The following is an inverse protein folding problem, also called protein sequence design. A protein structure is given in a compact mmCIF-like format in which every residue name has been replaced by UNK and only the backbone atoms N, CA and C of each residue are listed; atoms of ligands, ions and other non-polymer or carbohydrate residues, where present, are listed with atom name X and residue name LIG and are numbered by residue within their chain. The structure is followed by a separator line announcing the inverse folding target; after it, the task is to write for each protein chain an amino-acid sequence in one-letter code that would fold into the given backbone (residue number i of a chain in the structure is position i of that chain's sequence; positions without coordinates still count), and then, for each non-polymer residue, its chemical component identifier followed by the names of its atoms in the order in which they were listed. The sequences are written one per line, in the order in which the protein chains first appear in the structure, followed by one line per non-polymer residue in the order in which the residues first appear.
data_IF_678011340258
#
_entry.id   IF_678011340258
#
_cell.length_a   1.000
_cell.length_b   1.000
_cell.length_c   1.000
_cell.angle_alpha   90.00
_cell.angle_beta   90.00
_cell.angle_gamma   90.00
#
_symmetry.space_group_name_H-M   'P 1'
#
loop_
_entity.id
_entity.type
_entity.pdbx_description
1 polymer ?
#
# COMPACT_ATOMS: atom_id res chain seq x y z
N UNK A 1 4.32 -16.13 -12.00
CA UNK A 1 4.90 -15.38 -10.96
C UNK A 1 4.77 -15.79 -9.32
N UNK A 2 4.56 -16.89 -9.06
CA UNK A 2 4.20 -17.05 -7.78
C UNK A 2 4.93 -17.29 -6.52
N UNK A 3 5.48 -16.21 -6.37
CA UNK A 3 6.21 -15.53 -4.96
C UNK A 3 6.13 -14.31 -4.44
N UNK A 4 6.85 -14.00 -3.20
CA UNK A 4 6.49 -12.97 -2.96
C UNK A 4 7.25 -11.64 -3.30
N UNK A 5 8.54 -11.97 -4.23
CA UNK A 5 9.23 -10.68 -5.20
C UNK A 5 8.33 -10.60 -6.25
N UNK A 6 7.50 -11.65 -6.72
CA UNK A 6 6.51 -11.22 -7.68
C UNK A 6 5.44 -10.99 -7.79
N UNK A 7 4.75 -10.64 -5.95
CA UNK A 7 3.69 -10.16 -5.80
C UNK A 7 2.65 -11.14 -5.77
N UNK A 8 3.25 -12.56 -6.14
CA UNK A 8 2.10 -13.99 -5.48
C UNK A 8 0.94 -14.14 -6.86
N UNK A 9 2.19 -13.14 -7.98
CA UNK A 9 0.97 -13.51 -9.40
C UNK A 9 -0.27 -12.70 -8.78
N UNK A 10 -0.62 -12.02 -8.25
CA UNK A 10 -1.66 -11.24 -8.00
C UNK A 10 -2.87 -11.84 -7.55
N UNK A 11 -2.65 -13.81 -7.01
CA UNK A 11 -3.38 -14.78 -6.52
C UNK A 11 -3.61 -15.37 -7.74
N UNK A 12 -3.54 -15.32 -8.70
CA UNK A 12 -4.14 -16.14 -9.92
C UNK A 12 -3.61 -17.43 -9.72
N UNK A 13 -2.23 -17.81 -8.77
CA UNK A 13 -2.24 -19.50 -8.30
C UNK A 13 -2.74 -20.28 -7.49
N UNK A 14 -3.92 -19.17 -6.89
CA UNK A 14 -4.73 -19.56 -5.36
C UNK A 14 -5.86 -19.31 -5.89
N UNK A 15 -6.82 -20.10 -4.81
CA UNK A 15 -8.11 -20.04 -5.00
C UNK A 15 -8.61 -19.11 -4.44
N UNK A 16 -9.90 -18.86 -5.29
CA UNK A 16 -10.75 -17.20 -5.27
C UNK A 16 -11.47 -17.21 -4.22
N UNK A 17 -11.27 -16.57 -2.88
CA UNK A 17 -11.93 -16.58 -1.99
C UNK A 17 -13.43 -15.83 -2.46
N UNK A 18 -14.77 -16.47 -1.91
CA UNK A 18 -16.03 -16.47 -1.83
C UNK A 18 -16.51 -15.01 -1.23
N UNK A 19 -16.91 -14.42 -1.64
CA UNK A 19 -17.66 -13.53 -0.52
C UNK A 19 -17.99 -13.85 0.70
N UNK A 20 -18.14 -13.49 1.92
CA UNK A 20 -18.48 -13.85 3.07
C UNK A 20 -20.01 -14.30 2.48
N UNK A 21 -20.54 -15.16 3.56
CA UNK A 21 -21.97 -15.09 3.19
C UNK A 21 -22.53 -14.35 3.62
N UNK A 22 -23.57 -13.91 2.22
CA UNK A 22 -24.36 -12.35 2.78
C UNK A 22 -25.63 -12.89 3.34
N UNK A 23 -26.13 -14.00 4.41
CA UNK A 23 -26.69 -14.02 5.62
C UNK A 23 -26.20 -13.43 7.09
N UNK A 24 -24.99 -14.24 7.10
CA UNK A 24 -24.33 -13.98 8.16
C UNK A 24 -23.61 -12.87 8.20
N UNK A 25 -23.20 -12.18 7.02
CA UNK A 25 -22.28 -11.08 6.79
C UNK A 25 -22.19 -9.92 7.87
N UNK A 26 -23.59 -9.50 7.99
CA UNK A 26 -24.15 -8.55 9.11
C UNK A 26 -23.60 -8.94 10.26
N UNK A 27 -23.62 -10.14 10.40
CA UNK A 27 -23.46 -10.71 11.74
C UNK A 27 -22.26 -11.07 12.41
N UNK A 28 -21.29 -11.38 11.27
CA UNK A 28 -19.95 -11.27 11.44
C UNK A 28 -19.41 -10.16 11.47
N UNK A 29 -19.34 -9.04 10.90
CA UNK A 29 -19.24 -7.46 10.43
C UNK A 29 -19.25 -7.21 12.34
N UNK A 30 -21.06 -7.25 12.85
CA UNK A 30 -21.14 -6.70 14.39
C UNK A 30 -19.77 -7.37 15.62
N UNK A 31 -19.95 -8.85 15.01
CA UNK A 31 -18.86 -9.47 16.10
C UNK A 31 -17.36 -9.52 15.42
N UNK A 32 -17.02 -9.21 14.66
CA UNK A 32 -15.52 -9.06 14.26
C UNK A 32 -14.67 -8.22 15.04
N UNK A 33 -13.83 -9.17 15.46
CA UNK A 33 -12.42 -9.17 16.76
C UNK A 33 -13.12 -7.89 17.97
N UNK A 34 -13.97 -8.75 18.31
CA UNK A 34 -14.93 -8.12 19.51
C UNK A 34 -14.58 -8.72 21.23
N UNK A 35 -13.26 -9.89 20.72
CA UNK A 35 -12.82 -10.80 21.85
C UNK A 35 -13.79 -11.95 22.11
N UNK A 36 -14.56 -12.35 21.39
CA UNK A 36 -15.47 -13.71 21.50
C UNK A 36 -15.54 -14.25 20.15
N UNK A 37 -15.08 -15.68 20.27
CA UNK A 37 -15.29 -16.35 19.32
C UNK A 37 -16.18 -16.72 18.63
N UNK A 38 -17.14 -16.31 17.73
CA UNK A 38 -18.20 -16.69 16.80
C UNK A 38 -17.51 -17.96 15.64
N UNK A 39 -17.42 -19.08 15.67
CA UNK A 39 -17.40 -19.99 14.70
C UNK A 39 -17.94 -20.03 13.47
N UNK A 40 -19.22 -19.63 13.07
CA UNK A 40 -19.48 -19.25 12.14
C UNK A 40 -19.14 -18.38 11.16
N UNK A 41 -17.99 -16.89 11.91
CA UNK A 41 -16.99 -16.13 11.10
C UNK A 41 -15.40 -16.72 10.78
N UNK A 42 -15.28 -17.80 12.05
CA UNK A 42 -14.21 -18.09 11.57
C UNK A 42 -13.91 -19.33 10.57
N UNK A 43 -13.84 -18.24 9.13
CA UNK A 43 -13.07 -18.94 8.15
C UNK A 43 -12.54 -17.99 7.13
N UNK A 44 -11.91 -18.14 5.88
CA UNK A 44 -11.12 -17.29 5.38
C UNK A 44 -11.85 -16.11 4.80
N UNK A 45 -13.21 -16.54 3.99
CA UNK A 45 -14.50 -15.92 3.35
C UNK A 45 -14.58 -14.72 3.98
N UNK A 46 -14.82 -14.49 5.96
CA UNK A 46 -15.07 -14.34 6.76
C UNK A 46 -13.82 -12.98 7.30
N UNK A 47 -13.00 -13.67 7.10
CA UNK A 47 -11.86 -13.40 7.50
C UNK A 47 -11.07 -13.21 8.68
N UNK A 48 -11.48 -14.98 9.22
CA UNK A 48 -11.18 -15.57 10.45
C UNK A 48 -11.67 -14.67 11.90
N UNK A 49 -12.95 -14.17 11.82
CA UNK A 49 -13.20 -13.45 13.09
C UNK A 49 -12.77 -12.44 13.44
N UNK A 50 -11.56 -12.11 12.99
CA UNK A 50 -11.02 -10.74 13.23
C UNK A 50 -10.38 -11.23 14.23
N UNK A 51 -9.69 -12.76 14.33
CA UNK A 51 -8.93 -13.69 15.35
C UNK A 51 -9.56 -13.52 16.78
N UNK A 52 -10.55 -13.36 16.78
CA UNK A 52 -11.17 -13.80 18.27
C UNK A 52 -11.06 -15.45 18.31
N UNK A 53 -11.27 -15.99 17.47
CA UNK A 53 -10.92 -17.52 17.87
C UNK A 53 -9.07 -18.36 17.85
N UNK A 54 -8.16 -17.36 17.80
CA UNK A 54 -6.85 -18.00 17.18
C UNK A 54 -6.33 -17.44 19.02
N UNK A 55 -5.66 -18.88 19.26
CA UNK A 55 -4.94 -18.40 20.82
C UNK A 55 -3.01 -18.25 20.46
N UNK A 56 -2.53 -18.25 21.49
CA UNK A 56 -1.26 -17.80 21.09
C UNK A 56 -0.69 -16.55 20.62
N UNK A 57 0.59 -16.03 20.59
CA UNK A 57 1.12 -15.00 20.64
C UNK A 57 0.71 -14.31 18.97
N UNK A 58 0.73 -12.83 18.59
CA UNK A 58 0.52 -12.44 17.38
C UNK A 58 1.75 -12.74 16.80
N UNK A 59 1.90 -13.09 15.41
CA UNK A 59 2.72 -13.41 14.29
C UNK A 59 2.81 -11.85 13.19
N UNK A 60 3.71 -10.89 14.07
CA UNK A 60 3.49 -9.36 13.03
C UNK A 60 4.16 -9.80 11.93
N UNK A 61 3.94 -9.16 11.22
CA UNK A 61 4.57 -8.67 10.29
C UNK A 61 5.63 -7.55 10.49
N UNK A 62 6.84 -7.40 9.75
CA UNK A 62 7.49 -6.42 10.08
C UNK A 62 7.31 -5.15 9.58
N UNK A 63 6.82 -3.84 10.33
CA UNK A 63 6.50 -2.65 10.38
C UNK A 63 5.21 -2.19 10.19
N UNK A 64 4.55 -1.26 9.62
CA UNK A 64 3.51 -0.70 9.92
C UNK A 64 2.62 -0.54 8.64
N UNK A 65 1.58 -0.49 7.88
CA UNK A 65 0.98 -0.45 7.05
C UNK A 65 0.30 0.73 6.89
N UNK A 66 0.62 1.93 6.65
CA UNK A 66 0.00 3.29 6.52
C UNK A 66 -1.18 3.43 5.05
N UNK A 67 -2.69 3.69 5.73
CA UNK A 67 -3.29 3.37 4.27
C UNK A 67 -4.37 5.47 4.62
N UNK A 68 -4.05 5.68 3.08
CA UNK A 68 -4.79 7.08 3.21
C UNK A 68 -6.27 6.84 2.09
N UNK A 69 -7.17 7.33 2.83
CA UNK A 69 -8.29 6.86 2.28
C UNK A 69 -9.03 8.49 1.92
N UNK A 70 -9.53 8.62 0.91
CA UNK A 70 -10.20 10.05 0.32
C UNK A 70 -11.36 9.71 0.75
N UNK A 71 -11.70 9.91 2.45
CA UNK A 71 -13.59 9.32 2.77
C UNK A 71 -13.72 10.44 4.20
N UNK A 72 -14.65 11.02 4.72
CA UNK A 72 -14.96 11.49 5.80
C UNK A 72 -14.50 10.30 7.04
N UNK A 73 -14.28 10.60 7.86
CA UNK A 73 -14.09 10.32 9.32
C UNK A 73 -14.66 9.45 10.13
N UNK A 74 -15.83 9.89 10.09
CA UNK A 74 -17.33 9.15 10.18
C UNK A 74 -17.67 7.74 9.47
N UNK A 75 -17.98 8.28 8.51
CA UNK A 75 -18.17 7.11 6.73
C UNK A 75 -17.17 6.00 7.41
N UNK A 76 -15.74 6.61 7.68
CA UNK A 76 -14.69 5.12 8.07
C UNK A 76 -14.97 4.78 9.06
N UNK A 77 -15.12 5.35 9.94
CA UNK A 77 -15.51 4.46 11.54
C UNK A 77 -16.54 3.43 11.28
N UNK A 78 -17.59 4.29 10.32
CA UNK A 78 -19.05 3.53 9.90
C UNK A 78 -18.59 2.06 9.54
N UNK A 79 -17.58 2.04 8.68
CA UNK A 79 -17.68 1.15 7.53
C UNK A 79 -15.87 0.19 8.03
N UNK A 80 -15.51 0.50 9.24
CA UNK A 80 -13.60 0.13 9.62
C UNK A 80 -13.83 -1.43 9.21
N UNK A 81 -14.66 -2.21 10.13
CA UNK A 81 -14.70 -3.41 9.96
C UNK A 81 -14.81 -4.00 8.52
N UNK A 82 -15.95 -3.33 7.40
CA UNK A 82 -15.23 -3.79 6.03
C UNK A 82 -14.29 -3.52 5.72
N UNK A 83 -13.62 -2.48 6.01
CA UNK A 83 -12.49 -2.13 5.38
C UNK A 83 -10.95 -3.12 5.94
N UNK A 84 -10.89 -3.30 7.13
CA UNK A 84 -10.03 -4.22 7.61
C UNK A 84 -10.45 -5.87 6.89
N UNK A 85 -12.04 -5.83 6.57
CA UNK A 85 -12.04 -7.68 6.28
C UNK A 85 -11.34 -7.39 4.54
N UNK A 86 -11.94 -6.10 3.99
CA UNK A 86 -11.41 -5.89 2.10
C UNK A 86 -9.76 -6.10 2.38
N UNK A 87 -8.88 -5.30 3.09
CA UNK A 87 -7.77 -5.18 3.01
C UNK A 87 -7.44 -6.61 3.36
N UNK A 88 -7.84 -7.65 4.46
CA UNK A 88 -6.92 -8.66 5.00
C UNK A 88 -7.36 -10.08 3.84
N UNK A 89 -8.58 -9.93 2.81
CA UNK A 89 -8.84 -11.03 2.17
C UNK A 89 -7.71 -10.51 0.92
N UNK A 90 -7.46 -9.30 0.60
CA UNK A 90 -6.41 -8.74 -0.54
C UNK A 90 -5.08 -9.41 -0.04
N UNK A 91 -4.76 -9.63 0.78
CA UNK A 91 -3.38 -9.68 1.68
C UNK A 91 -3.41 -10.86 2.21
N UNK A 92 -4.62 -11.97 2.32
CA UNK A 92 -4.80 -13.07 2.53
C UNK A 92 -4.40 -13.57 4.41
N UNK A 93 -3.87 -12.95 5.03
CA UNK A 93 -3.81 -12.41 6.52
C UNK A 93 -4.72 -11.20 7.12
N UNK A 94 -4.54 -11.52 8.36
CA UNK A 94 -5.50 -10.46 9.14
C UNK A 94 -4.95 -9.60 9.29
N UNK A 95 -5.29 -8.03 9.18
CA UNK A 95 -5.24 -7.04 9.65
C UNK A 95 -5.58 -6.44 10.52
N UNK A 96 -4.88 -5.49 11.37
CA UNK A 96 -5.24 -4.92 12.71
C UNK A 96 -5.11 -3.27 12.82
N UNK A 97 -6.22 -2.59 13.31
CA UNK A 97 -5.29 -0.91 13.39
C UNK A 97 -4.40 -0.99 14.73
N UNK A 98 -3.30 -0.37 14.42
CA UNK A 98 -2.50 -0.25 15.30
C UNK A 98 -3.04 0.22 16.98
N UNK A 99 -2.85 0.17 17.54
CA UNK A 99 -2.86 1.11 18.66
C UNK A 99 -1.92 1.70 18.86
N UNK A 100 -2.14 3.15 19.60
CA UNK A 100 -0.96 3.91 20.37
C UNK A 100 -0.95 3.54 21.70
N UNK A 101 0.37 4.36 22.25
CA UNK A 101 0.90 4.12 23.29
C UNK A 101 -0.36 4.17 24.37
N UNK A 102 -0.50 5.11 24.36
CA UNK A 102 -2.46 5.22 24.88
C UNK A 102 -3.67 4.29 24.83
N UNK A 103 -3.26 3.33 24.13
CA UNK A 103 -4.35 2.24 23.88
C UNK A 103 -5.50 2.86 22.71
N UNK A 104 -5.20 3.86 22.27
CA UNK A 104 -5.93 4.09 21.11
C UNK A 104 -5.86 3.63 19.62
N UNK A 105 -7.02 3.68 18.75
CA UNK A 105 -6.65 3.23 17.39
C UNK A 105 -6.08 4.62 16.78
N UNK A 106 -4.78 3.68 15.88
CA UNK A 106 -4.24 5.10 14.59
C UNK A 106 -4.94 5.22 14.10
N UNK A 107 -5.93 5.88 14.21
CA UNK A 107 -6.82 6.71 12.90
C UNK A 107 -6.63 8.43 12.90
N UNK A 108 -6.61 8.63 11.90
CA UNK A 108 -6.56 10.13 12.10
C UNK A 108 -6.46 11.05 10.76
N UNK A 109 -6.92 12.14 11.20
CA UNK A 109 -7.41 13.43 9.42
C UNK A 109 -6.50 13.85 9.10
N UNK A 110 -6.82 12.85 7.50
CA UNK A 110 -5.51 12.97 6.52
C UNK A 110 -5.83 14.55 5.98
N UNK A 111 -4.78 15.35 5.86
CA UNK A 111 -4.69 16.75 4.49
C UNK A 111 -4.33 16.90 3.72
N UNK A 112 -4.41 17.10 2.48
CA UNK A 112 -3.69 16.69 1.23
C UNK A 112 -2.87 18.57 0.72
N UNK A 113 -1.45 18.30 1.44
CA UNK A 113 -0.86 19.16 1.53
C UNK A 113 -0.94 20.40 0.33
N UNK A 114 -1.58 20.47 -0.80
CA UNK A 114 -1.70 21.10 -1.67
C UNK A 114 -2.58 22.34 -1.89
N UNK A 115 -2.37 23.35 -1.94
CA UNK A 115 -3.15 24.18 -1.11
C UNK A 115 -4.69 24.70 -2.33
N UNK A 116 -4.33 24.49 -3.43
CA UNK A 116 -5.56 24.61 -4.29
C UNK A 116 -6.81 23.55 -4.34
N UNK A 117 -7.04 22.95 -3.59
CA UNK A 117 -7.63 21.83 -3.46
C UNK A 117 -8.24 21.17 -1.99
N UNK A 118 -9.17 21.53 -1.35
CA UNK A 118 -9.26 20.85 0.08
C UNK A 118 -9.66 19.51 0.39
N UNK A 119 -9.07 18.64 -0.31
CA UNK A 119 -9.33 17.59 -0.09
C UNK A 119 -8.60 17.49 0.95
N UNK A 120 -9.69 16.41 1.84
CA UNK A 120 -9.64 15.82 3.05
C UNK A 120 -9.79 14.26 3.09
N UNK A 121 -9.00 13.94 4.10
CA UNK A 121 -8.86 12.17 4.03
C UNK A 121 -9.31 11.56 5.46
N UNK A 122 -8.53 10.32 5.80
CA UNK A 122 -8.64 9.74 6.63
C UNK A 122 -6.89 8.86 6.35
N UNK A 123 -6.49 8.82 7.65
CA UNK A 123 -5.21 8.40 7.53
C UNK A 123 -5.14 7.13 8.77
N UNK A 124 -4.30 5.60 7.83
CA UNK A 124 -4.77 4.94 9.35
C UNK A 124 -3.59 3.41 9.07
N UNK A 125 -3.21 3.63 10.20
CA UNK A 125 -2.06 3.07 10.25
C UNK A 125 -2.38 1.01 10.93
N UNK A 126 -1.78 0.33 10.28
CA UNK A 126 -2.61 -1.13 10.14
C UNK A 126 -1.22 -2.08 10.65
N UNK A 127 -1.39 -2.75 11.82
CA UNK A 127 -0.56 -3.97 11.41
C UNK A 127 -1.20 -5.39 11.10
N UNK A 128 -0.27 -6.12 10.24
CA UNK A 128 -0.61 -7.42 9.60
C UNK A 128 0.25 -8.41 10.33
N UNK A 129 -0.78 -9.43 11.18
CA UNK A 129 -0.84 -10.35 12.02
C UNK A 129 -1.04 -11.71 11.25
N UNK A 130 0.16 -12.13 10.47
CA UNK A 130 0.23 -13.66 9.86
C UNK A 130 -0.25 -14.90 10.48
N UNK A 131 -0.56 -14.87 11.67
CA UNK A 131 -0.89 -16.19 12.33
C UNK A 131 -1.89 -16.88 12.04
N UNK A 132 -2.85 -16.46 11.29
CA UNK A 132 -3.16 -17.51 10.26
C UNK A 132 -2.96 -17.88 9.12
N UNK A 133 -2.36 -16.83 8.42
CA UNK A 133 -1.94 -17.28 6.79
C UNK A 133 -0.40 -18.10 7.10
N UNK A 134 0.05 -18.22 8.49
CA UNK A 134 1.01 -18.93 8.62
C UNK A 134 0.69 -20.53 8.64
N UNK A 135 -0.47 -20.45 9.28
CA UNK A 135 -1.25 -22.05 9.94
C UNK A 135 -2.10 -22.25 8.68
N UNK A 136 -2.51 -21.79 7.36
CA UNK A 136 -3.45 -21.89 6.93
C UNK A 136 -2.49 -22.38 5.22
N UNK A 137 -1.63 -21.35 5.07
CA UNK A 137 -0.95 -21.44 3.88
C UNK A 137 0.61 -21.16 3.77
N UNK A 138 1.42 -21.88 4.84
CA UNK A 138 3.12 -21.90 5.19
C UNK A 138 3.36 -20.51 5.35
N UNK A 139 4.53 -20.08 6.18
CA UNK A 139 5.21 -19.16 6.06
C UNK A 139 5.87 -18.22 5.11
N UNK A 140 5.81 -19.31 3.88
CA UNK A 140 6.95 -18.45 2.10
C UNK A 140 5.34 -18.01 1.74
N UNK A 141 4.13 -18.33 1.88
CA UNK A 141 3.07 -17.55 1.56
C UNK A 141 2.63 -16.23 2.21
N UNK A 142 3.48 -15.51 2.70
CA UNK A 142 3.12 -14.32 3.66
C UNK A 142 3.42 -13.11 3.63
N UNK A 143 2.95 -12.34 3.54
CA UNK A 143 4.14 -11.10 3.92
C UNK A 143 4.85 -10.70 5.17
N UNK A 144 6.24 -11.24 4.59
CA UNK A 144 6.73 -10.51 6.23
C UNK A 144 7.43 -9.39 6.70
N UNK A 145 7.06 -8.39 5.51
CA UNK A 145 7.31 -6.89 6.33
C UNK A 145 5.29 -6.37 5.35
N UNK A 146 5.45 -5.12 5.77
CA UNK A 146 4.66 -4.38 5.84
C UNK A 146 4.63 -2.99 4.35
N UNK A 147 6.40 -3.00 3.79
CA UNK A 147 6.39 -2.34 2.60
C UNK A 147 5.82 -3.54 1.47
N UNK A 148 6.28 -4.80 1.75
CA UNK A 148 5.74 -5.75 0.56
C UNK A 148 4.77 -5.78 0.39
N UNK A 149 3.63 -6.29 1.54
CA UNK A 149 2.20 -5.41 1.43
C UNK A 149 1.63 -4.62 0.81
N UNK A 150 2.29 -3.47 1.37
CA UNK A 150 1.96 -1.89 0.41
C UNK A 150 2.50 -2.21 -1.14
N UNK A 151 3.82 -2.49 -1.23
CA UNK A 151 3.85 -2.89 -2.93
C UNK A 151 2.57 -3.71 -3.71
N UNK A 152 2.17 -4.65 -3.18
CA UNK A 152 1.06 -5.67 -3.37
C UNK A 152 -0.20 -4.80 -3.67
N UNK A 153 -0.56 -4.31 -2.66
CA UNK A 153 -2.13 -3.33 -2.70
C UNK A 153 -1.78 -2.07 -3.66
N UNK A 154 -0.70 -1.69 -3.84
CA UNK A 154 -0.54 -0.25 -4.99
C UNK A 154 -0.88 -1.03 -6.61
N UNK A 155 0.19 -2.42 -6.58
CA UNK A 155 0.42 -2.76 -7.94
C UNK A 155 -1.06 -3.72 -8.38
N UNK A 156 -2.18 -4.16 -7.03
CA UNK A 156 -3.44 -4.32 -7.21
C UNK A 156 -4.58 -3.55 -7.62
N UNK A 157 -4.04 -2.06 -7.06
CA UNK A 157 -4.75 -1.27 -7.38
C UNK A 157 -4.58 -0.73 -8.47
N UNK A 158 -3.50 -0.53 -9.57
CA UNK A 158 -3.18 -0.21 -10.52
C UNK A 158 -3.93 -1.18 -11.68
N UNK A 159 -3.81 -2.03 -11.22
CA UNK A 159 -4.60 -3.51 -12.34
C UNK A 159 -6.52 -3.08 -12.13
N UNK A 160 -6.80 -2.37 -11.27
CA UNK A 160 -8.16 -2.25 -10.99
C UNK A 160 -8.45 -3.11 -10.31
N UNK A 161 -8.11 -4.41 -10.10
CA UNK A 161 -8.59 -5.68 -9.03
C UNK A 161 -9.12 -5.10 -7.57
N UNK A 162 -8.57 -4.05 -6.99
CA UNK A 162 -8.51 -3.66 -5.56
C UNK A 162 -10.18 -3.21 -5.52
N UNK A 163 -10.61 -3.60 -4.59
CA UNK A 163 -12.41 -3.38 -4.24
C UNK A 163 -12.62 -2.11 -4.53
N UNK A 164 -13.62 -1.54 -4.87
CA UNK A 164 -14.06 0.12 -5.31
C UNK A 164 -14.61 0.43 -3.83
N UNK A 165 -15.07 -0.43 -2.74
CA UNK A 165 -16.14 -0.05 -1.61
C UNK A 165 -14.81 1.06 -1.06
N UNK A 166 -13.27 1.51 -0.89
CA UNK A 166 -13.04 2.24 -0.18
C UNK A 166 -12.09 3.52 -1.54
N UNK A 167 -11.73 4.30 -1.29
CA UNK A 167 -10.98 5.02 -2.18
C UNK A 167 -9.47 5.43 -1.59
N UNK A 168 -8.55 4.45 -1.85
CA UNK A 168 -7.50 4.65 -1.56
C UNK A 168 -6.86 5.29 -2.03
N UNK A 169 -6.26 6.17 -1.50
CA UNK A 169 -5.51 7.10 -1.94
C UNK A 169 -3.95 6.81 -2.42
N UNK A 170 -3.24 6.42 -1.32
CA UNK A 170 -2.03 5.86 -1.27
C UNK A 170 -1.78 4.79 0.34
N UNK A 171 -0.70 4.03 -0.34
CA UNK A 171 -0.70 2.88 0.76
C UNK A 171 0.81 2.93 1.11
N UNK A 172 1.44 2.39 2.12
CA UNK A 172 3.27 2.56 2.81
C UNK A 172 3.28 1.97 3.13
N UNK A 173 4.26 1.23 3.86
CA UNK A 173 5.04 0.47 4.44
C UNK A 173 6.07 1.43 5.64
N UNK A 174 5.83 1.77 6.73
CA UNK A 174 6.25 2.55 7.33
C UNK A 174 7.14 1.45 8.60
N UNK A 175 8.34 2.21 9.08
CA UNK A 175 8.64 1.59 10.31
C UNK A 175 8.30 2.09 11.67
N UNK A 176 8.28 1.22 12.62
CA UNK A 176 7.84 1.67 14.11
C UNK A 176 8.28 2.95 14.46
N UNK A 177 7.49 3.65 14.99
CA UNK A 177 8.19 5.01 15.57
C UNK A 177 8.38 6.00 14.76
N UNK A 178 8.07 5.86 13.44
CA UNK A 178 8.56 7.04 12.46
C UNK A 178 6.99 7.62 11.68
N UNK A 179 6.70 8.98 12.49
CA UNK A 179 6.16 9.96 11.80
C UNK A 179 6.29 10.06 10.58
N UNK A 180 5.14 9.43 9.56
CA UNK A 180 5.77 9.36 8.14
C UNK A 180 5.34 11.12 7.67
N UNK A 181 6.07 11.90 7.16
CA UNK A 181 5.35 12.79 6.34
C UNK A 181 4.91 11.97 4.88
N UNK A 182 3.68 11.89 5.23
CA UNK A 182 3.53 11.60 3.42
C UNK A 182 3.66 12.73 2.80
N UNK A 183 4.83 12.65 2.46
CA UNK A 183 5.08 13.78 0.86
C UNK A 183 4.13 13.69 -0.04
N UNK A 184 2.98 14.05 -0.30
CA UNK A 184 2.45 14.32 -1.54
C UNK A 184 3.30 14.41 -2.50
N UNK A 185 3.29 13.94 -3.96
CA UNK A 185 4.03 14.00 -5.38
C UNK A 185 4.44 15.23 -5.16
N UNK A 186 5.33 16.17 -4.92
CA UNK A 186 5.22 17.78 -4.97
C UNK A 186 6.13 17.89 -6.22
N UNK A 187 5.02 18.58 -7.20
CA UNK A 187 5.44 18.90 -8.82
C UNK A 187 6.19 19.74 -9.01
N UNK A 188 7.34 19.84 -7.72
CA UNK A 188 8.52 20.94 -7.95
C UNK A 188 9.61 19.59 -7.68
N UNK A 189 9.96 18.32 -7.42
CA UNK A 189 10.40 17.45 -7.75
C UNK A 189 10.60 17.30 -9.45
N UNK A 190 9.34 17.13 -9.95
CA UNK A 190 9.60 16.53 -11.67
C UNK A 190 10.00 17.53 -12.09
N UNK A 191 9.68 18.89 -11.72
CA UNK A 191 10.02 20.56 -12.70
C UNK A 191 11.88 20.56 -12.36
N UNK A 192 12.24 20.43 -11.26
CA UNK A 192 13.87 19.91 -11.02
C UNK A 192 14.22 19.23 -11.74
N UNK A 193 13.97 18.08 -12.21
CA UNK A 193 14.37 17.22 -13.15
C UNK A 193 14.03 17.30 -14.05
N UNK A 194 12.90 17.81 -14.90
CA UNK A 194 12.80 18.38 -16.13
C UNK A 194 13.68 19.31 -15.91
N UNK A 195 14.25 20.56 -15.74
CA UNK A 195 14.91 21.44 -15.81
C UNK A 195 16.45 20.76 -15.73
N UNK A 196 17.06 19.95 -15.32
CA UNK A 196 18.46 19.41 -14.78
C UNK A 196 18.35 18.73 -16.34
N UNK A 197 17.43 17.92 -16.51
CA UNK A 197 17.73 16.90 -17.93
C UNK A 197 17.38 18.23 -19.43
N UNK A 198 16.76 19.33 -19.72
CA UNK A 198 17.20 20.10 -20.77
C UNK A 198 17.99 20.91 -20.54
N UNK A 199 19.09 21.10 -19.20
CA UNK A 199 20.02 21.89 -19.31
C UNK A 199 21.51 20.97 -19.81
N UNK A 200 21.08 19.44 -19.03
CA UNK A 200 21.85 18.63 -19.68
C UNK A 200 22.06 18.31 -21.47
N UNK A 201 20.97 18.04 -21.97
CA UNK A 201 20.60 18.34 -23.31
C UNK A 201 21.08 19.20 -23.90
N UNK A 202 20.75 20.46 -23.38
CA UNK A 202 21.99 21.87 -24.44
C UNK A 202 22.69 21.89 -24.24
N UNK A 203 23.87 21.40 -23.02
CA UNK A 203 24.89 21.40 -23.24
C UNK A 203 25.62 20.23 -23.99
N UNK A 204 25.27 19.31 -23.68
CA UNK A 204 25.39 18.16 -24.57
C UNK A 204 25.44 18.65 -26.61
N UNK A 205 24.10 19.43 -27.19
CA UNK A 205 24.06 19.75 -28.32
C UNK A 205 25.20 20.77 -28.83
N UNK A 206 25.51 21.92 -27.47
CA UNK A 206 26.23 22.90 -27.28
C UNK A 206 27.51 22.23 -27.84
N UNK A 207 27.82 21.21 -26.77
CA UNK A 207 29.65 20.79 -27.31
C UNK A 207 29.70 19.77 -28.72
N UNK A 208 28.44 19.00 -29.33
CA UNK A 208 28.36 18.58 -30.34
C UNK A 208 28.86 19.20 -31.67
N UNK A 209 28.06 21.09 -31.55
CA UNK A 209 28.12 22.03 -32.29
C UNK A 209 29.61 22.93 -32.57
N UNK A 210 30.10 22.84 -31.25
CA UNK A 210 31.42 23.13 -31.02
C UNK A 210 32.09 22.14 -31.73
N UNK A 211 32.06 20.64 -31.29
CA UNK A 211 33.35 19.77 -31.70
C UNK A 211 32.89 20.03 -33.53
N UNK A 212 32.10 20.18 -33.95
CA UNK A 212 31.83 19.67 -35.57
C UNK A 212 32.41 21.13 -35.98
N UNK A 213 32.23 22.11 -35.19
CA UNK A 213 33.07 23.86 -36.23
C UNK A 213 34.52 23.82 -35.63
N UNK A 214 35.17 22.82 -34.79
CA UNK A 214 36.33 22.78 -34.46
C UNK A 214 37.28 21.54 -35.67
N UNK A 215 36.24 20.69 -35.94
CA UNK A 215 36.62 19.51 -37.49
C UNK A 215 36.86 20.60 -38.84
N UNK A 216 35.91 21.62 -39.24
CA UNK A 216 35.60 22.67 -40.29
C UNK A 216 37.14 23.29 -41.04
N UNK A 217 38.04 23.14 -39.83
CA UNK A 217 38.97 23.88 -40.68
C UNK A 217 40.61 23.57 -40.55
N UNK A 218 40.70 22.08 -41.04
CA UNK A 218 41.63 21.29 -41.43
C UNK A 218 42.02 21.20 -43.21
N UNK A 219 42.39 22.24 -43.98
CA UNK A 219 42.73 22.61 -44.74
C UNK A 219 44.46 22.31 -44.77
N UNK A 220 45.21 20.99 -44.90
CA UNK A 220 46.24 20.77 -45.34
C UNK A 220 46.75 21.63 -46.61
N UNK A 221 47.36 22.57 -47.03
CA UNK A 221 48.06 23.14 -48.40
C UNK A 221 49.64 22.66 -48.34
N UNK A 222 49.71 21.32 -49.34
CA UNK A 222 50.92 21.00 -49.73
C UNK A 222 51.47 22.21 -50.71
N UNK A 223 52.74 22.66 -50.73
CA UNK A 223 53.71 22.74 -52.17
C UNK A 223 54.89 22.06 -52.46
N UNK A 224 54.67 22.39 -53.91
CA UNK A 224 55.76 21.30 -54.66
C UNK A 224 57.10 21.27 -54.01
#
# INVERSE_FOLDING_TARGET
CNNPQCLFDGHDCEKTLQPCNPIYDAYCQKHYANGHCDYGCNNAECNWDGLDCERGHAELAEGILATVLLMDMQSFLNKKVTFLREIGQQLRSTVRIQMDESGRERVYPWKMSNKDLGSSGVIVYLEIDNRRCTNSMGKSECFPTASEAADFLAATAATHSLSTSFPIYQVHGVLDGSDVEIDSPSRSKYILTGVILTVLVSLLLGVLVQAQKKRAHGITWFPE
#
